data_IF_444771919431
#
_entry.id   IF_444771919431
#
_cell.length_a   1.000
_cell.length_b   1.000
_cell.length_c   1.000
_cell.angle_alpha   90.00
_cell.angle_beta   90.00
_cell.angle_gamma   90.00
#
_symmetry.space_group_name_H-M   'P 1'
#
loop_
_entity.id
_entity.type
_entity.pdbx_description
1 polymer ?
#
# COMPACT_ATOMS: atom_id res chain seq x y z
N UNK A 1 11.82 -2.13 9.75
CA UNK A 1 11.27 -2.89 10.72
C UNK A 1 12.68 -3.60 11.60
N UNK A 2 12.95 -3.26 12.64
CA UNK A 2 14.02 -3.76 13.73
C UNK A 2 13.69 -4.62 14.24
N UNK A 3 12.59 -5.22 14.11
CA UNK A 3 11.91 -6.82 14.88
C UNK A 3 10.90 -7.70 13.72
N UNK A 4 11.24 -8.95 13.84
CA UNK A 4 10.36 -9.78 12.49
C UNK A 4 9.28 -9.69 12.94
N UNK A 5 8.44 -9.77 11.84
CA UNK A 5 6.65 -9.94 11.93
C UNK A 5 6.64 -11.44 11.80
N UNK A 6 6.27 -12.06 12.48
CA UNK A 6 5.30 -13.72 12.39
C UNK A 6 4.19 -13.50 11.80
N UNK A 7 3.91 -14.13 10.85
CA UNK A 7 2.64 -14.18 9.98
C UNK A 7 1.91 -15.76 10.64
N UNK A 8 0.57 -15.27 11.22
CA UNK A 8 -0.17 -17.00 11.29
C UNK A 8 -1.15 -16.97 10.42
N UNK A 9 -1.54 -18.01 9.64
CA UNK A 9 -2.34 -17.56 8.48
C UNK A 9 -3.42 -19.30 8.89
N UNK A 10 -4.87 -18.94 9.51
CA UNK A 10 -5.88 -19.81 9.69
C UNK A 10 -6.38 -20.25 8.53
N UNK A 11 -7.29 -21.54 7.82
CA UNK A 11 -7.64 -21.79 6.87
C UNK A 11 -9.20 -21.04 7.44
N UNK A 12 -9.76 -20.78 7.11
CA UNK A 12 -11.40 -19.84 7.15
C UNK A 12 -12.30 -20.73 6.25
N UNK A 13 -12.10 -20.95 5.13
CA UNK A 13 -12.66 -21.97 3.89
C UNK A 13 -11.72 -22.29 2.56
N UNK A 14 -11.96 -23.23 2.51
CA UNK A 14 -11.63 -24.16 0.97
C UNK A 14 -13.03 -24.91 0.26
N UNK A 15 -13.53 -23.58 -0.61
CA UNK A 15 -14.80 -24.20 -1.31
C UNK A 15 -14.01 -24.13 -2.86
N UNK A 16 -15.09 -24.17 -3.79
CA UNK A 16 -14.69 -24.50 -5.67
C UNK A 16 -13.66 -23.87 -6.03
N UNK A 17 -14.69 -22.61 -6.18
CA UNK A 17 -14.06 -21.53 -6.84
C UNK A 17 -13.11 -20.17 -5.73
N UNK A 18 -13.81 -20.04 -4.59
CA UNK A 18 -13.12 -19.62 -3.38
C UNK A 18 -12.34 -20.46 -2.14
N UNK A 19 -11.22 -19.35 -1.87
CA UNK A 19 -10.50 -19.83 -0.77
C UNK A 19 -10.72 -18.55 -0.12
N UNK A 20 -10.71 -18.38 1.30
CA UNK A 20 -10.52 -17.52 2.22
C UNK A 20 -9.49 -17.85 3.46
N UNK A 21 -8.64 -17.31 3.61
CA UNK A 21 -7.64 -16.89 5.17
C UNK A 21 -7.78 -16.06 5.87
N UNK A 22 -7.82 -16.04 6.92
CA UNK A 22 -7.41 -15.40 8.13
C UNK A 22 -6.00 -15.45 8.43
N UNK A 23 -5.45 -13.77 8.60
CA UNK A 23 -3.68 -13.83 8.13
C UNK A 23 -3.82 -12.74 9.71
N UNK A 24 -3.10 -13.26 10.65
CA UNK A 24 -2.62 -12.44 12.34
C UNK A 24 -1.26 -12.04 11.61
N UNK A 25 -0.83 -10.93 11.79
CA UNK A 25 1.01 -10.55 11.82
C UNK A 25 1.02 -10.51 13.54
N UNK A 26 2.08 -10.69 14.18
CA UNK A 26 2.29 -10.56 14.98
C UNK A 26 3.70 -10.42 15.41
N UNK A 27 4.45 -9.47 16.51
CA UNK A 27 5.66 -9.06 16.87
C UNK A 27 5.48 -9.13 18.37
N UNK A 28 6.95 -10.17 18.89
CA UNK A 28 7.28 -10.27 20.24
C UNK A 28 5.77 -11.28 20.55
N UNK A 29 4.89 -12.10 19.53
CA UNK A 29 3.90 -12.87 20.06
C UNK A 29 3.00 -12.00 20.32
N UNK A 30 2.62 -10.54 20.28
CA UNK A 30 1.36 -9.73 20.30
C UNK A 30 1.14 -9.73 18.81
N UNK A 31 -0.59 -9.71 18.92
CA UNK A 31 -1.21 -9.67 17.54
C UNK A 31 -0.97 -7.62 17.13
N UNK A 32 -0.72 -7.25 16.02
CA UNK A 32 -0.47 -5.80 15.57
C UNK A 32 -1.28 -5.67 13.83
N UNK A 33 -1.76 -6.57 13.58
CA UNK A 33 -2.27 -6.19 12.12
C UNK A 33 -3.18 -8.03 12.39
N UNK A 34 -4.44 -7.61 11.71
CA UNK A 34 -5.02 -8.74 11.01
C UNK A 34 -5.79 -8.52 10.25
N UNK A 35 -5.92 -9.31 9.10
CA UNK A 35 -6.69 -9.16 7.85
C UNK A 35 -7.49 -10.77 7.48
N UNK A 36 -8.54 -10.53 6.60
CA UNK A 36 -9.15 -11.72 6.26
C UNK A 36 -8.75 -11.70 4.35
N UNK A 37 -8.26 -12.64 3.85
CA UNK A 37 -7.91 -12.52 2.63
C UNK A 37 -8.78 -13.54 1.68
N UNK A 38 -9.18 -13.19 0.58
CA UNK A 38 -10.02 -14.30 -0.36
C UNK A 38 -9.50 -14.06 -1.42
N UNK A 39 -9.14 -15.58 -2.12
CA UNK A 39 -8.70 -15.54 -3.58
C UNK A 39 -9.56 -16.24 -4.10
N UNK A 40 -9.82 -15.99 -5.40
CA UNK A 40 -10.80 -16.78 -6.04
C UNK A 40 -10.20 -17.31 -7.91
N UNK A 41 -10.34 -18.49 -8.01
CA UNK A 41 -9.88 -18.81 -9.67
C UNK A 41 -10.50 -17.88 -10.86
N UNK A 42 -9.51 -17.93 -11.35
CA UNK A 42 -10.03 -16.92 -12.91
C UNK A 42 -11.65 -17.31 -13.50
N UNK A 43 -12.50 -16.17 -13.65
CA UNK A 43 -13.36 -16.39 -14.16
C UNK A 43 -13.90 -15.72 -15.28
N UNK A 44 -14.90 -15.94 -16.76
CA UNK A 44 -15.23 -15.25 -17.44
C UNK A 44 -16.56 -14.73 -16.49
N UNK A 45 -17.09 -13.01 -16.94
CA UNK A 45 -18.15 -12.50 -16.45
C UNK A 45 -18.32 -11.52 -16.73
N UNK A 46 -19.46 -10.92 -15.88
CA UNK A 46 -19.95 -9.38 -16.35
C UNK A 46 -18.67 -8.04 -15.78
N UNK A 47 -18.10 -7.34 -16.95
CA UNK A 47 -17.55 -6.68 -17.01
C UNK A 47 -17.68 -5.11 -16.84
N UNK A 48 -17.98 -4.29 -16.06
CA UNK A 48 -17.87 -2.99 -15.76
C UNK A 48 -17.64 -1.97 -15.07
N UNK A 49 -16.61 -0.94 -15.22
CA UNK A 49 -15.80 0.07 -14.09
C UNK A 49 -16.44 1.44 -14.92
N UNK A 50 -16.10 2.71 -13.60
CA UNK A 50 -16.36 3.54 -13.84
C UNK A 50 -14.75 4.54 -15.07
N UNK A 51 -15.63 5.33 -15.68
CA UNK A 51 -14.29 6.08 -16.43
C UNK A 51 -13.10 6.56 -15.64
N UNK A 52 -12.47 6.76 -15.72
CA UNK A 52 -10.92 6.95 -15.05
C UNK A 52 -11.06 8.77 -15.37
N UNK A 53 -11.27 9.55 -14.03
CA UNK A 53 -11.22 10.60 -13.87
C UNK A 53 -10.23 11.19 -15.29
N UNK A 54 -9.93 12.37 -15.95
CA UNK A 54 -9.81 13.71 -16.47
C UNK A 54 -8.21 14.03 -15.38
N UNK A 55 -7.46 13.46 -14.70
CA UNK A 55 -6.21 14.52 -14.29
C UNK A 55 -5.18 14.36 -15.12
N UNK A 56 -4.12 15.28 -14.41
CA UNK A 56 -2.74 15.67 -14.46
C UNK A 56 -1.61 14.60 -14.57
N UNK A 57 -1.10 13.83 -15.99
CA UNK A 57 -0.59 12.93 -16.14
C UNK A 57 0.37 13.10 -15.25
N UNK A 58 1.38 11.17 -14.68
CA UNK A 58 2.15 11.34 -13.49
C UNK A 58 3.32 12.13 -13.71
N UNK A 59 3.89 12.07 -15.12
CA UNK A 59 4.94 12.70 -16.18
C UNK A 59 4.98 14.36 -15.18
N UNK A 60 4.06 15.12 -15.27
CA UNK A 60 4.05 16.30 -14.55
C UNK A 60 3.82 16.63 -13.43
N UNK A 61 3.62 15.59 -12.75
CA UNK A 61 3.63 15.72 -11.49
C UNK A 61 4.64 16.23 -10.74
N UNK A 62 5.39 17.19 -9.48
CA UNK A 62 6.20 16.81 -8.66
C UNK A 62 6.30 15.56 -7.63
N UNK A 63 7.14 15.00 -8.11
CA UNK A 63 7.54 13.78 -7.06
C UNK A 63 7.13 14.51 -5.13
N UNK A 64 6.95 13.37 -4.17
CA UNK A 64 7.25 13.65 -2.70
C UNK A 64 8.64 13.86 -2.87
N UNK A 65 9.47 13.48 -3.19
CA UNK A 65 11.23 13.04 -3.02
C UNK A 65 11.51 14.84 -3.37
N UNK A 66 11.29 15.45 -4.74
CA UNK A 66 11.54 16.53 -4.80
C UNK A 66 11.10 17.45 -3.91
N UNK A 67 9.80 17.35 -3.40
CA UNK A 67 8.94 18.13 -2.56
C UNK A 67 9.79 18.28 -1.25
N UNK A 68 10.25 17.12 -0.86
CA UNK A 68 10.55 16.99 0.56
C UNK A 68 12.21 17.38 0.96
N UNK A 69 12.60 17.24 -0.51
CA UNK A 69 14.20 17.80 -0.48
C UNK A 69 14.13 19.44 -0.59
N UNK A 70 13.34 20.39 -1.80
CA UNK A 70 12.90 21.30 -1.43
C UNK A 70 12.61 22.09 -0.61
N UNK A 71 11.93 21.09 0.44
CA UNK A 71 11.48 21.65 1.74
C UNK A 71 12.51 21.87 2.91
N UNK A 72 13.42 20.74 2.35
CA UNK A 72 14.73 20.42 3.83
C UNK A 72 15.90 21.71 3.61
N UNK A 73 15.46 22.06 2.40
CA UNK A 73 16.79 22.76 1.80
C UNK A 73 16.27 24.30 2.72
N UNK A 74 14.45 24.84 2.18
CA UNK A 74 13.85 25.97 2.92
C UNK A 74 14.22 26.08 4.65
N UNK A 75 14.23 25.11 5.16
CA UNK A 75 13.69 25.21 6.65
C UNK A 75 14.01 24.26 6.83
N UNK A 76 15.39 24.12 7.02
CA UNK A 76 16.45 22.86 7.27
C UNK A 76 16.75 22.40 9.03
N UNK A 77 15.88 23.25 9.92
CA UNK A 77 16.13 23.41 11.28
C UNK A 77 14.34 22.45 11.55
N UNK A 78 13.44 22.26 10.50
CA UNK A 78 12.03 21.48 10.86
C UNK A 78 12.38 20.31 9.77
N UNK A 79 12.92 20.34 8.78
CA UNK A 79 12.72 19.16 7.91
C UNK A 79 14.17 18.59 6.92
N UNK A 80 14.24 17.18 7.33
CA UNK A 80 15.55 16.75 6.49
C UNK A 80 15.30 16.29 5.78
N UNK A 81 15.91 16.10 4.30
CA UNK A 81 16.23 15.22 3.24
C UNK A 81 15.85 13.83 3.07
N UNK A 82 14.50 13.42 2.38
CA UNK A 82 14.33 12.06 2.32
C UNK A 82 15.47 11.36 2.33
N UNK A 83 15.67 10.23 3.12
CA UNK A 83 16.84 9.29 2.58
C UNK A 83 16.51 8.01 1.99
N UNK A 84 15.22 7.98 1.70
CA UNK A 84 15.09 6.67 1.13
C UNK A 84 13.99 6.77 0.13
N UNK A 85 13.73 6.33 -1.12
CA UNK A 85 12.23 6.16 -1.79
C UNK A 85 11.70 4.64 -2.25
N UNK A 86 10.85 3.93 -0.88
CA UNK A 86 10.47 2.93 -1.09
C UNK A 86 9.25 2.71 -2.31
N UNK A 87 8.51 3.62 -1.96
CA UNK A 87 7.11 4.29 -2.82
C UNK A 87 7.52 5.68 -3.71
N UNK A 88 7.09 5.77 -4.50
CA UNK A 88 7.42 6.70 -5.53
C UNK A 88 5.51 8.01 -5.07
N UNK A 89 5.36 8.80 -4.73
CA UNK A 89 4.21 9.16 -5.15
C UNK A 89 4.22 10.78 -5.57
N UNK A 90 2.82 10.82 -6.19
CA UNK A 90 3.00 12.19 -6.77
C UNK A 90 1.42 12.93 -6.49
N UNK A 91 1.25 13.71 -5.59
CA UNK A 91 0.29 14.20 -5.12
C UNK A 91 -0.23 15.25 -6.00
N UNK A 92 -1.76 14.43 -6.69
CA UNK A 92 -2.45 15.70 -7.41
C UNK A 92 -2.95 16.66 -6.67
N UNK A 93 -2.90 17.80 -7.20
CA UNK A 93 -3.43 19.28 -6.30
C UNK A 93 -5.38 18.78 -6.85
N UNK A 94 -6.02 18.58 -6.22
CA UNK A 94 -7.65 19.02 -6.40
C UNK A 94 -7.98 20.55 -6.58
#
# INVERSE_FOLDING_TARGET
PKKQIVYEVDPIRDGGSFTTRRVTAKQDGVPIFSTSVSFQTQEDGFSHQFEMPEVTPPEELETDFEFWSQMAKQHPERFAAPMMQALERRPVKR
#
